data_IF_609824054720
#
_entry.id   IF_609824054720
#
_cell.length_a   1.000
_cell.length_b   1.000
_cell.length_c   1.000
_cell.angle_alpha   90.00
_cell.angle_beta   90.00
_cell.angle_gamma   90.00
#
_symmetry.space_group_name_H-M   'P 1'
#
loop_
_entity.id
_entity.type
_entity.pdbx_description
1 polymer ?
2 non-polymer ?
3 non-polymer ?
4 non-polymer ?
5 water ?
#
# COMPACT_ATOMS: atom_id res chain seq x y z
N UNK A 2 -16.35 23.61 7.89
CA UNK A 2 -16.56 22.28 7.26
C UNK A 2 -16.25 21.17 8.27
N UNK A 3 -17.28 20.55 8.89
CA UNK A 3 -17.09 19.63 10.04
C UNK A 3 -17.72 18.23 9.83
N UNK A 4 -17.00 17.23 10.36
CA UNK A 4 -17.34 15.79 10.28
C UNK A 4 -17.68 15.28 11.68
N UNK A 5 -18.74 14.47 11.81
CA UNK A 5 -19.24 14.00 13.09
C UNK A 5 -19.40 12.46 13.03
N UNK A 6 -18.94 11.75 14.06
CA UNK A 6 -19.21 10.33 14.13
C UNK A 6 -20.59 10.12 14.74
N UNK A 7 -21.53 9.55 13.96
CA UNK A 7 -22.92 9.46 14.38
C UNK A 7 -23.09 8.19 15.23
N UNK A 8 -22.47 7.10 14.79
CA UNK A 8 -22.56 5.80 15.48
C UNK A 8 -21.50 4.85 14.92
N UNK A 9 -21.24 3.80 15.68
CA UNK A 9 -20.42 2.72 15.21
C UNK A 9 -21.24 1.44 15.31
N UNK A 10 -21.25 0.66 14.23
CA UNK A 10 -21.98 -0.56 14.15
C UNK A 10 -20.99 -1.73 14.29
N UNK A 11 -21.38 -2.80 14.98
CA UNK A 11 -20.54 -3.99 14.99
C UNK A 11 -21.14 -5.04 14.04
N UNK A 12 -20.46 -5.30 12.94
CA UNK A 12 -21.03 -6.07 11.88
C UNK A 12 -20.45 -7.49 11.94
N UNK A 13 -21.35 -8.46 12.08
CA UNK A 13 -21.01 -9.85 12.14
C UNK A 13 -21.34 -10.48 10.80
N UNK A 14 -20.67 -11.61 10.46
CA UNK A 14 -21.06 -12.41 9.31
C UNK A 14 -22.58 -12.68 9.37
N UNK A 15 -23.23 -12.82 8.21
CA UNK A 15 -24.68 -12.96 8.13
C UNK A 15 -25.10 -14.30 8.74
N UNK A 16 -24.25 -15.31 8.54
CA UNK A 16 -24.28 -16.53 9.32
C UNK A 16 -22.85 -16.84 9.78
N UNK A 17 -22.78 -17.55 10.92
CA UNK A 17 -21.56 -17.76 11.67
C UNK A 17 -20.81 -18.92 11.06
N UNK A 18 -19.63 -18.69 10.44
CA UNK A 18 -18.87 -19.78 9.82
C UNK A 18 -18.13 -20.65 10.83
N UNK A 19 -18.08 -20.21 12.09
CA UNK A 19 -17.30 -20.90 13.14
C UNK A 19 -18.24 -21.46 14.22
N UNK A 20 -17.98 -22.72 14.57
CA UNK A 20 -18.44 -23.41 15.80
C UNK A 20 -17.47 -23.11 16.94
N UNK A 21 -16.20 -23.40 16.66
CA UNK A 21 -15.14 -23.39 17.64
C UNK A 21 -14.09 -22.35 17.28
N UNK A 22 -13.42 -21.84 18.32
CA UNK A 22 -12.26 -21.00 18.17
C UNK A 22 -11.25 -21.65 17.23
N UNK A 23 -10.67 -20.83 16.37
CA UNK A 23 -9.73 -21.25 15.40
C UNK A 23 -8.57 -20.26 15.44
N UNK A 24 -7.34 -20.71 15.65
CA UNK A 24 -6.18 -19.82 15.68
C UNK A 24 -5.42 -19.98 14.36
N UNK A 25 -5.47 -18.95 13.50
CA UNK A 25 -4.83 -19.02 12.18
C UNK A 25 -3.40 -18.48 12.28
N UNK A 26 -2.52 -19.01 11.43
CA UNK A 26 -1.17 -18.57 11.40
C UNK A 26 -0.91 -17.89 10.04
N UNK A 27 0.05 -16.98 10.05
CA UNK A 27 0.29 -16.10 8.93
C UNK A 27 1.56 -16.57 8.22
N UNK A 28 1.72 -16.13 6.97
CA UNK A 28 2.85 -16.53 6.16
C UNK A 28 4.06 -15.74 6.66
N UNK A 29 5.25 -16.11 6.20
CA UNK A 29 6.48 -15.47 6.57
C UNK A 29 6.59 -14.12 5.89
N UNK A 30 5.87 -13.95 4.75
CA UNK A 30 5.70 -12.65 4.11
C UNK A 30 4.82 -11.75 4.99
N UNK A 31 3.73 -12.28 5.53
CA UNK A 31 2.79 -11.55 6.39
C UNK A 31 3.44 -11.00 7.68
N UNK A 32 4.53 -11.62 8.15
CA UNK A 32 5.07 -11.36 9.48
C UNK A 32 6.32 -10.49 9.41
N UNK A 33 6.79 -10.12 8.22
CA UNK A 33 7.81 -9.08 8.04
C UNK A 33 7.47 -7.91 8.99
N UNK A 34 8.44 -7.48 9.78
CA UNK A 34 8.21 -6.39 10.71
C UNK A 34 7.76 -5.12 9.97
N UNK A 35 8.16 -4.94 8.70
CA UNK A 35 7.80 -3.74 7.88
C UNK A 35 6.29 -3.64 7.61
N UNK A 36 5.55 -4.74 7.80
CA UNK A 36 4.12 -4.69 7.58
C UNK A 36 3.32 -4.56 8.89
N UNK A 37 3.99 -4.26 10.04
CA UNK A 37 3.35 -4.03 11.37
C UNK A 37 2.71 -2.63 11.46
N UNK A 38 1.91 -2.26 10.48
CA UNK A 38 1.25 -0.94 10.40
C UNK A 38 -0.20 -1.19 10.01
N UNK A 39 -1.09 -0.28 10.42
CA UNK A 39 -2.46 -0.25 9.93
C UNK A 39 -2.51 0.60 8.65
N UNK A 40 -2.61 -0.07 7.50
CA UNK A 40 -2.72 0.56 6.16
C UNK A 40 -4.07 1.28 6.00
N UNK A 41 -4.05 2.59 5.69
CA UNK A 41 -5.27 3.42 5.67
C UNK A 41 -5.51 4.02 4.28
N UNK A 42 -6.71 3.88 3.74
CA UNK A 42 -7.04 4.53 2.48
C UNK A 42 -8.53 4.72 2.25
N UNK A 43 -8.85 5.62 1.31
CA UNK A 43 -10.20 6.00 1.11
C UNK A 43 -10.55 6.00 -0.39
N UNK A 44 -11.83 5.74 -0.64
CA UNK A 44 -12.42 5.73 -1.93
C UNK A 44 -13.61 6.69 -1.89
N UNK A 45 -13.68 7.63 -2.84
CA UNK A 45 -14.72 8.67 -2.92
C UNK A 45 -15.73 8.30 -4.01
N UNK A 46 -17.03 8.47 -3.72
CA UNK A 46 -18.16 8.04 -4.56
C UNK A 46 -19.15 9.20 -4.70
N UNK A 47 -19.70 9.40 -5.93
CA UNK A 47 -20.81 10.33 -6.19
C UNK A 47 -22.14 9.75 -5.66
N UNK A 55 -33.39 4.79 -3.38
CA UNK A 55 -32.48 5.08 -2.26
C UNK A 55 -32.69 4.08 -1.10
N UNK A 56 -31.66 3.26 -0.86
CA UNK A 56 -31.24 2.83 0.50
C UNK A 56 -29.80 3.35 0.67
N UNK A 57 -29.45 3.78 1.89
CA UNK A 57 -28.22 4.54 2.12
C UNK A 57 -27.00 3.68 1.81
N UNK A 58 -25.83 4.29 1.47
CA UNK A 58 -24.58 3.54 1.37
C UNK A 58 -24.14 2.84 2.65
N UNK A 59 -24.56 3.36 3.80
CA UNK A 59 -24.32 2.72 5.07
C UNK A 59 -24.99 1.35 5.13
N UNK A 60 -26.28 1.29 4.80
CA UNK A 60 -27.02 0.04 4.78
C UNK A 60 -26.38 -0.91 3.76
N UNK A 61 -26.15 -0.41 2.54
CA UNK A 61 -25.70 -1.24 1.43
C UNK A 61 -24.31 -1.80 1.74
N UNK A 62 -23.40 -0.93 2.21
CA UNK A 62 -22.06 -1.38 2.56
C UNK A 62 -22.11 -2.41 3.71
N UNK A 63 -22.87 -2.13 4.76
CA UNK A 63 -22.86 -2.95 5.97
C UNK A 63 -23.46 -4.34 5.68
N UNK A 64 -24.53 -4.39 4.90
CA UNK A 64 -25.14 -5.63 4.52
C UNK A 64 -24.18 -6.48 3.68
N UNK A 65 -23.41 -5.86 2.78
CA UNK A 65 -22.52 -6.66 1.95
C UNK A 65 -21.28 -7.07 2.75
N UNK A 66 -20.89 -6.27 3.75
CA UNK A 66 -19.79 -6.62 4.68
C UNK A 66 -20.15 -7.91 5.42
N UNK A 67 -21.32 -7.92 6.08
CA UNK A 67 -21.95 -9.11 6.72
C UNK A 67 -21.79 -10.35 5.85
N UNK A 68 -22.30 -10.33 4.61
CA UNK A 68 -22.27 -11.53 3.75
C UNK A 68 -20.84 -11.88 3.33
N UNK A 69 -19.98 -10.88 3.15
CA UNK A 69 -18.59 -11.11 2.74
C UNK A 69 -17.84 -11.81 3.88
N UNK A 70 -18.17 -11.42 5.11
CA UNK A 70 -17.50 -11.89 6.27
C UNK A 70 -17.75 -13.39 6.53
N UNK A 71 -18.67 -14.03 5.80
CA UNK A 71 -18.80 -15.47 5.88
C UNK A 71 -17.49 -16.12 5.44
N UNK A 72 -16.94 -15.65 4.31
CA UNK A 72 -15.71 -16.20 3.74
C UNK A 72 -14.49 -15.48 4.31
N UNK A 73 -14.64 -14.19 4.63
CA UNK A 73 -13.54 -13.31 5.04
C UNK A 73 -13.56 -13.06 6.57
N UNK A 74 -14.06 -14.03 7.35
CA UNK A 74 -14.19 -13.90 8.83
C UNK A 74 -12.86 -13.54 9.50
N UNK A 75 -11.67 -13.94 9.00
CA UNK A 75 -10.42 -13.54 9.64
C UNK A 75 -10.18 -12.04 9.84
N UNK A 76 -10.84 -11.20 9.04
CA UNK A 76 -10.81 -9.73 9.22
C UNK A 76 -11.48 -9.32 10.54
N UNK A 77 -12.44 -10.12 11.02
CA UNK A 77 -13.10 -9.85 12.31
C UNK A 77 -12.28 -10.40 13.49
N UNK A 78 -11.12 -11.00 13.20
CA UNK A 78 -10.23 -11.58 14.18
C UNK A 78 -9.46 -10.52 14.96
N UNK A 79 -8.64 -11.03 15.90
CA UNK A 79 -7.65 -10.30 16.69
C UNK A 79 -6.26 -10.82 16.36
N UNK A 80 -5.31 -9.92 16.13
CA UNK A 80 -3.93 -10.31 16.00
C UNK A 80 -3.32 -10.38 17.40
N UNK A 81 -2.60 -11.47 17.68
CA UNK A 81 -1.85 -11.64 18.93
C UNK A 81 -0.40 -12.00 18.59
N UNK A 82 0.55 -11.40 19.31
CA UNK A 82 1.90 -11.95 19.38
C UNK A 82 1.78 -13.34 20.03
N UNK A 83 2.39 -14.37 19.46
CA UNK A 83 2.39 -15.73 20.10
C UNK A 83 3.63 -15.85 21.00
N UNK A 84 3.38 -16.12 22.29
CA UNK A 84 4.44 -16.31 23.31
C UNK A 84 5.68 -17.02 22.71
N UNK A 85 5.43 -18.19 22.08
CA UNK A 85 6.39 -19.06 21.31
C UNK A 85 7.54 -18.25 20.68
N UNK A 86 7.25 -17.53 19.57
CA UNK A 86 8.29 -16.98 18.64
C UNK A 86 8.09 -15.47 18.36
N UNK A 87 7.07 -14.86 18.98
CA UNK A 87 6.66 -13.43 18.76
C UNK A 87 6.26 -13.15 17.29
N UNK A 88 5.72 -14.16 16.59
CA UNK A 88 5.09 -13.96 15.30
C UNK A 88 3.59 -13.78 15.56
N UNK A 89 2.91 -13.10 14.64
CA UNK A 89 1.48 -12.95 14.75
C UNK A 89 0.77 -14.26 14.46
N UNK A 90 -0.22 -14.54 15.28
CA UNK A 90 -1.31 -15.43 14.93
C UNK A 90 -2.60 -14.62 15.04
N UNK A 91 -3.65 -15.12 14.37
CA UNK A 91 -4.97 -14.49 14.26
C UNK A 91 -6.01 -15.39 14.95
N UNK A 92 -6.53 -14.87 16.07
CA UNK A 92 -7.58 -15.48 16.90
C UNK A 92 -8.97 -15.16 16.31
N UNK A 93 -9.64 -16.14 15.70
CA UNK A 93 -11.06 -16.02 15.32
C UNK A 93 -11.97 -16.88 16.21
N UNK A 94 -13.00 -16.25 16.79
CA UNK A 94 -14.13 -16.93 17.42
C UNK A 94 -15.47 -16.45 16.83
N UNK A 95 -16.50 -17.25 17.08
CA UNK A 95 -17.87 -16.88 16.83
C UNK A 95 -18.19 -15.63 17.65
N UNK A 96 -19.00 -14.76 17.06
CA UNK A 96 -19.43 -13.53 17.64
C UNK A 96 -18.51 -12.37 17.30
N UNK A 97 -17.41 -12.61 16.58
CA UNK A 97 -16.53 -11.52 16.21
C UNK A 97 -17.18 -10.67 15.09
N UNK A 98 -16.73 -9.41 14.98
CA UNK A 98 -17.35 -8.37 14.16
C UNK A 98 -16.30 -7.50 13.48
N UNK A 99 -16.71 -6.84 12.38
CA UNK A 99 -15.95 -5.69 11.85
C UNK A 99 -16.65 -4.40 12.27
N UNK A 100 -15.94 -3.42 12.84
CA UNK A 100 -16.55 -2.12 13.12
C UNK A 100 -16.76 -1.27 11.86
N UNK A 101 -17.89 -0.57 11.82
CA UNK A 101 -18.19 0.29 10.72
C UNK A 101 -18.60 1.67 11.28
N UNK A 102 -17.72 2.64 11.07
CA UNK A 102 -17.93 3.98 11.54
C UNK A 102 -18.84 4.70 10.55
N UNK A 103 -19.91 5.28 11.11
CA UNK A 103 -20.90 6.02 10.38
C UNK A 103 -20.73 7.51 10.67
N UNK A 104 -20.40 8.27 9.63
CA UNK A 104 -20.03 9.65 9.83
C UNK A 104 -20.77 10.55 8.83
N UNK A 105 -20.57 11.84 9.01
CA UNK A 105 -21.31 12.82 8.33
C UNK A 105 -20.47 14.10 8.24
N UNK A 106 -20.30 14.64 7.03
CA UNK A 106 -19.71 15.96 6.92
C UNK A 106 -20.73 16.87 6.23
N UNK A 107 -20.79 18.10 6.75
CA UNK A 107 -21.78 19.07 6.39
C UNK A 107 -21.22 19.92 5.24
N UNK A 108 -21.00 19.29 4.09
CA UNK A 108 -20.63 19.97 2.85
C UNK A 108 -20.71 18.95 1.70
N UNK A 109 -20.39 19.40 0.50
CA UNK A 109 -20.60 18.68 -0.74
C UNK A 109 -19.25 18.19 -1.27
N UNK A 110 -19.25 17.08 -2.01
CA UNK A 110 -18.01 16.55 -2.57
C UNK A 110 -17.42 17.53 -3.60
N UNK A 111 -18.29 18.13 -4.43
CA UNK A 111 -17.92 19.12 -5.49
C UNK A 111 -17.37 20.41 -4.84
N UNK A 112 -17.99 20.87 -3.75
CA UNK A 112 -17.52 22.05 -2.97
C UNK A 112 -16.12 21.83 -2.38
N UNK A 113 -15.62 20.58 -2.47
CA UNK A 113 -14.31 20.23 -1.92
C UNK A 113 -13.49 19.53 -3.00
N UNK A 114 -13.95 19.63 -4.25
CA UNK A 114 -13.26 19.14 -5.45
C UNK A 114 -12.98 17.65 -5.37
N UNK A 115 -13.93 16.88 -4.80
CA UNK A 115 -13.87 15.42 -4.66
C UNK A 115 -12.59 14.93 -3.95
N UNK A 116 -11.89 15.80 -3.18
CA UNK A 116 -10.67 15.41 -2.35
C UNK A 116 -9.41 15.18 -3.22
N UNK A 117 -9.50 15.51 -4.52
CA UNK A 117 -8.41 15.34 -5.49
C UNK A 117 -7.37 16.46 -5.26
N UNK A 118 -7.85 17.62 -4.80
CA UNK A 118 -7.02 18.81 -4.62
C UNK A 118 -6.28 18.80 -3.29
N UNK A 119 -6.13 19.97 -2.63
CA UNK A 119 -5.56 20.02 -1.28
C UNK A 119 -6.57 19.55 -0.22
N UNK A 120 -6.02 18.98 0.87
CA UNK A 120 -6.77 18.46 2.03
C UNK A 120 -7.68 19.58 2.55
N UNK A 121 -9.02 19.47 2.46
CA UNK A 121 -9.91 20.39 3.17
C UNK A 121 -9.60 20.57 4.66
N UNK A 122 -8.92 19.58 5.26
CA UNK A 122 -8.41 19.65 6.65
C UNK A 122 -9.09 18.65 7.57
N UNK A 123 -10.01 17.84 7.01
CA UNK A 123 -10.65 16.70 7.73
C UNK A 123 -10.34 15.36 7.04
N UNK A 124 -9.47 15.33 6.03
CA UNK A 124 -9.31 14.13 5.18
C UNK A 124 -8.72 12.98 6.01
N UNK A 125 -7.94 13.29 7.03
CA UNK A 125 -7.43 12.30 7.92
C UNK A 125 -8.59 11.71 8.74
N UNK A 126 -9.61 12.52 9.05
CA UNK A 126 -10.70 12.04 9.92
C UNK A 126 -11.65 11.10 9.17
N UNK A 127 -11.36 10.78 7.90
CA UNK A 127 -12.28 10.05 7.02
C UNK A 127 -12.06 8.52 7.11
N UNK A 128 -11.00 8.09 7.81
CA UNK A 128 -10.66 6.68 7.96
C UNK A 128 -10.04 6.50 9.35
N UNK A 129 -10.45 5.47 10.11
CA UNK A 129 -9.92 5.24 11.45
C UNK A 129 -8.40 5.28 11.37
N UNK A 130 -7.76 5.67 12.48
CA UNK A 130 -6.31 5.85 12.64
C UNK A 130 -5.88 5.10 13.90
N UNK A 131 -6.08 3.77 13.94
CA UNK A 131 -5.90 3.01 15.18
C UNK A 131 -4.44 3.04 15.64
N UNK A 132 -4.24 3.07 16.95
CA UNK A 132 -2.95 2.77 17.57
C UNK A 132 -2.54 1.32 17.22
N UNK A 133 -1.26 1.02 17.47
CA UNK A 133 -0.66 -0.31 17.27
C UNK A 133 -1.52 -1.37 18.00
N UNK A 134 -1.87 -1.08 19.27
CA UNK A 134 -2.62 -1.97 20.15
C UNK A 134 -4.06 -2.09 19.63
N UNK A 135 -4.74 -0.97 19.39
CA UNK A 135 -6.13 -0.91 18.84
C UNK A 135 -6.23 -1.64 17.48
N UNK A 136 -5.19 -1.54 16.64
CA UNK A 136 -5.16 -2.01 15.24
C UNK A 136 -4.86 -3.49 15.14
N UNK A 137 -4.55 -4.12 16.29
CA UNK A 137 -4.42 -5.57 16.41
C UNK A 137 -5.73 -6.17 16.95
N UNK A 138 -6.43 -5.44 17.82
CA UNK A 138 -7.70 -5.89 18.37
C UNK A 138 -8.72 -5.92 17.23
N UNK A 139 -8.67 -4.87 16.41
CA UNK A 139 -9.54 -4.66 15.28
C UNK A 139 -8.68 -4.43 14.04
N UNK A 140 -8.16 -5.51 13.42
CA UNK A 140 -7.35 -5.39 12.20
C UNK A 140 -8.10 -4.99 10.93
N UNK A 141 -9.40 -4.78 11.02
CA UNK A 141 -10.15 -4.27 9.91
C UNK A 141 -11.26 -3.33 10.41
N UNK A 142 -11.08 -2.02 10.17
CA UNK A 142 -12.13 -1.02 10.43
C UNK A 142 -12.53 -0.29 9.13
N UNK A 143 -13.84 -0.19 8.92
CA UNK A 143 -14.42 0.49 7.80
C UNK A 143 -15.14 1.75 8.29
N UNK A 144 -15.26 2.76 7.42
CA UNK A 144 -15.99 3.97 7.68
C UNK A 144 -16.80 4.39 6.43
N UNK A 145 -18.00 4.85 6.69
CA UNK A 145 -18.81 5.44 5.69
C UNK A 145 -19.21 6.85 6.17
N UNK A 146 -18.80 7.85 5.36
CA UNK A 146 -18.98 9.25 5.63
C UNK A 146 -19.80 9.86 4.48
N UNK A 147 -21.00 10.37 4.82
CA UNK A 147 -21.94 10.98 3.90
C UNK A 147 -21.63 12.48 3.78
N UNK A 148 -21.75 12.99 2.55
CA UNK A 148 -21.73 14.40 2.30
C UNK A 148 -23.15 14.84 2.01
N UNK A 149 -23.35 16.15 1.90
CA UNK A 149 -24.68 16.75 1.77
C UNK A 149 -25.33 16.44 0.42
N UNK A 150 -24.49 16.17 -0.60
CA UNK A 150 -24.94 15.87 -2.01
C UNK A 150 -25.39 14.42 -2.21
N UNK A 151 -25.32 13.60 -1.14
CA UNK A 151 -25.49 12.17 -1.23
C UNK A 151 -24.24 11.48 -1.73
N UNK A 152 -23.20 12.26 -2.04
CA UNK A 152 -21.84 11.75 -2.24
C UNK A 152 -21.32 11.20 -0.92
N UNK A 153 -20.34 10.27 -1.00
CA UNK A 153 -19.82 9.56 0.20
C UNK A 153 -18.43 8.97 0.00
N UNK A 154 -17.76 8.71 1.14
CA UNK A 154 -16.44 8.12 1.19
C UNK A 154 -16.50 6.81 1.97
N UNK A 155 -15.80 5.79 1.44
CA UNK A 155 -15.47 4.53 2.15
C UNK A 155 -14.01 4.59 2.61
N UNK A 156 -13.79 4.66 3.93
CA UNK A 156 -12.46 4.52 4.51
C UNK A 156 -12.23 3.11 5.05
N UNK A 157 -10.99 2.63 4.96
CA UNK A 157 -10.61 1.34 5.47
C UNK A 157 -9.25 1.42 6.16
N UNK A 158 -9.20 0.90 7.38
CA UNK A 158 -8.00 0.66 8.13
C UNK A 158 -7.75 -0.84 8.19
N UNK A 159 -6.84 -1.38 7.36
CA UNK A 159 -6.56 -2.83 7.36
C UNK A 159 -5.11 -3.09 7.77
N UNK A 160 -4.92 -3.90 8.82
CA UNK A 160 -3.61 -4.25 9.27
C UNK A 160 -2.90 -4.97 8.13
N UNK A 161 -1.68 -4.55 7.81
CA UNK A 161 -1.00 -4.96 6.60
C UNK A 161 -0.52 -6.42 6.69
N UNK A 162 -0.48 -6.97 7.90
CA UNK A 162 -0.13 -8.40 8.08
C UNK A 162 -1.20 -9.34 7.49
N UNK A 163 -2.46 -8.89 7.37
CA UNK A 163 -3.55 -9.79 6.92
C UNK A 163 -3.70 -9.84 5.39
N UNK A 164 -3.36 -8.76 4.68
CA UNK A 164 -3.41 -8.75 3.22
C UNK A 164 -2.61 -7.60 2.62
N UNK A 165 -2.26 -7.74 1.34
CA UNK A 165 -1.73 -6.64 0.52
C UNK A 165 -2.90 -5.89 -0.15
N UNK A 166 -2.53 -4.91 -0.99
CA UNK A 166 -3.48 -4.15 -1.81
C UNK A 166 -4.37 -5.05 -2.65
N UNK A 167 -3.75 -6.05 -3.29
CA UNK A 167 -4.44 -7.01 -4.14
C UNK A 167 -5.38 -7.89 -3.31
N UNK A 168 -4.91 -8.37 -2.16
CA UNK A 168 -5.75 -9.16 -1.25
C UNK A 168 -6.95 -8.36 -0.77
N UNK A 169 -6.72 -7.10 -0.40
CA UNK A 169 -7.80 -6.23 0.07
C UNK A 169 -8.79 -6.00 -1.06
N UNK A 170 -8.27 -5.90 -2.28
CA UNK A 170 -9.09 -5.62 -3.44
C UNK A 170 -10.01 -6.82 -3.71
N UNK A 171 -9.49 -8.04 -3.49
CA UNK A 171 -10.30 -9.23 -3.54
C UNK A 171 -11.47 -9.09 -2.56
N UNK A 172 -11.16 -8.67 -1.33
CA UNK A 172 -12.19 -8.56 -0.29
C UNK A 172 -13.24 -7.51 -0.68
N UNK A 173 -12.79 -6.36 -1.20
CA UNK A 173 -13.70 -5.24 -1.55
C UNK A 173 -14.50 -5.53 -2.82
N UNK A 174 -13.91 -6.22 -3.80
CA UNK A 174 -14.63 -6.58 -5.05
C UNK A 174 -15.74 -7.57 -4.70
N UNK A 175 -15.48 -8.46 -3.75
CA UNK A 175 -16.51 -9.36 -3.24
C UNK A 175 -17.69 -8.60 -2.60
N UNK A 176 -17.40 -7.59 -1.77
CA UNK A 176 -18.44 -6.80 -1.11
C UNK A 176 -19.29 -6.08 -2.17
N UNK A 177 -18.61 -5.50 -3.15
CA UNK A 177 -19.22 -4.75 -4.23
C UNK A 177 -20.12 -5.67 -5.05
N UNK A 178 -19.62 -6.86 -5.38
CA UNK A 178 -20.37 -7.69 -6.30
C UNK A 178 -21.66 -8.15 -5.61
N UNK A 179 -21.59 -8.46 -4.30
CA UNK A 179 -22.77 -8.74 -3.43
C UNK A 179 -23.70 -7.52 -3.32
N UNK A 180 -23.12 -6.32 -3.25
CA UNK A 180 -23.93 -5.11 -3.22
C UNK A 180 -24.65 -4.91 -4.57
N UNK A 181 -24.04 -5.42 -5.64
CA UNK A 181 -24.54 -5.28 -7.01
C UNK A 181 -25.53 -6.40 -7.33
N UNK A 182 -25.92 -7.18 -6.31
CA UNK A 182 -27.02 -8.12 -6.39
C UNK A 182 -26.59 -9.57 -6.21
N UNK A 183 -25.32 -9.89 -6.43
CA UNK A 183 -24.87 -11.27 -6.34
C UNK A 183 -25.18 -11.86 -4.94
N UNK A 184 -25.49 -13.15 -4.95
CA UNK A 184 -25.89 -13.91 -3.75
C UNK A 184 -24.71 -14.77 -3.26
N UNK A 185 -23.82 -15.18 -4.17
CA UNK A 185 -22.52 -15.76 -3.79
C UNK A 185 -21.39 -15.01 -4.51
N UNK A 186 -20.19 -15.04 -3.92
CA UNK A 186 -19.00 -14.34 -4.44
C UNK A 186 -18.36 -15.18 -5.55
N UNK A 187 -17.68 -14.51 -6.50
CA UNK A 187 -17.18 -15.18 -7.67
C UNK A 187 -15.86 -15.90 -7.35
N UNK A 188 -15.01 -15.33 -6.49
CA UNK A 188 -13.75 -16.01 -6.15
C UNK A 188 -13.74 -16.35 -4.66
N UNK A 189 -13.64 -17.64 -4.30
CA UNK A 189 -13.63 -18.04 -2.87
C UNK A 189 -12.21 -17.80 -2.32
N UNK A 190 -12.03 -17.04 -1.20
CA UNK A 190 -10.70 -16.86 -0.63
C UNK A 190 -10.07 -18.14 -0.08
N UNK A 191 -8.76 -18.24 -0.28
CA UNK A 191 -7.91 -19.35 0.15
C UNK A 191 -6.99 -18.77 1.25
N UNK A 192 -6.98 -19.45 2.40
CA UNK A 192 -5.96 -19.32 3.41
C UNK A 192 -4.69 -20.10 2.99
N UNK A 193 -4.38 -21.24 3.64
CA UNK A 193 -3.24 -22.11 3.27
C UNK A 193 -1.90 -21.36 3.38
N UNK A 194 -1.73 -20.53 4.42
CA UNK A 194 -0.69 -19.48 4.39
C UNK A 194 0.71 -20.07 4.72
N UNK A 195 0.82 -20.87 5.79
CA UNK A 195 2.14 -21.37 6.17
C UNK A 195 2.54 -22.54 5.29
N UNK A 196 1.56 -23.18 4.64
CA UNK A 196 1.82 -24.22 3.64
C UNK A 196 2.40 -23.55 2.37
N UNK A 197 1.81 -22.46 1.91
CA UNK A 197 2.17 -21.98 0.60
C UNK A 197 3.34 -20.98 0.63
N UNK A 198 3.53 -20.24 1.73
CA UNK A 198 4.60 -19.22 1.79
C UNK A 198 5.43 -19.38 3.07
N UNK A 199 5.71 -20.64 3.40
CA UNK A 199 6.51 -20.99 4.50
C UNK A 199 7.93 -21.28 4.06
N UNK A 200 8.89 -21.30 5.00
CA UNK A 200 10.29 -21.51 4.67
C UNK A 200 10.66 -22.94 4.31
N UNK A 201 11.89 -23.08 3.82
CA UNK A 201 12.49 -24.38 3.57
C UNK A 201 12.99 -24.93 4.92
N UNK A 202 12.96 -26.27 5.05
CA UNK A 202 13.43 -27.01 6.25
C UNK A 202 14.90 -26.67 6.51
N UNK A 203 15.72 -26.58 5.44
CA UNK A 203 17.12 -26.12 5.55
C UNK A 203 17.25 -24.77 4.85
N UNK A 204 16.97 -23.64 5.55
CA UNK A 204 16.86 -22.34 4.91
C UNK A 204 18.12 -21.92 4.14
N UNK A 205 17.95 -21.22 3.02
CA UNK A 205 19.05 -20.72 2.19
C UNK A 205 18.69 -19.34 1.64
N UNK A 206 19.67 -18.43 1.59
CA UNK A 206 19.39 -17.08 1.16
C UNK A 206 20.47 -16.64 0.19
N UNK A 207 20.06 -16.29 -1.02
CA UNK A 207 20.98 -15.83 -2.05
C UNK A 207 21.46 -14.41 -1.82
N UNK A 208 22.49 -14.03 -2.58
CA UNK A 208 23.10 -12.69 -2.55
C UNK A 208 22.09 -11.59 -2.84
N UNK A 209 21.12 -11.80 -3.78
CA UNK A 209 20.19 -10.73 -4.10
C UNK A 209 19.33 -10.27 -2.91
N UNK A 210 19.06 -11.15 -1.95
CA UNK A 210 18.36 -10.77 -0.74
C UNK A 210 19.38 -10.28 0.31
N UNK A 211 20.52 -10.96 0.42
CA UNK A 211 21.52 -10.58 1.45
C UNK A 211 22.07 -9.17 1.15
N UNK A 212 22.11 -8.79 -0.13
CA UNK A 212 22.75 -7.53 -0.50
C UNK A 212 21.84 -6.35 -0.13
N UNK A 213 20.57 -6.59 0.19
CA UNK A 213 19.49 -5.57 0.43
C UNK A 213 19.35 -5.36 1.94
N UNK A 214 19.48 -6.45 2.68
CA UNK A 214 19.04 -6.51 4.05
C UNK A 214 20.22 -6.69 5.00
N UNK A 215 19.88 -6.31 6.23
CA UNK A 215 20.74 -5.97 7.32
C UNK A 215 20.02 -6.29 8.64
N UNK A 216 20.78 -6.52 9.71
CA UNK A 216 20.20 -6.79 11.03
C UNK A 216 20.61 -5.69 12.04
N UNK A 217 19.60 -5.14 12.72
CA UNK A 217 19.79 -4.24 13.83
C UNK A 217 18.51 -4.21 14.65
N UNK A 218 18.54 -4.75 15.86
CA UNK A 218 17.34 -4.92 16.67
C UNK A 218 16.85 -3.56 17.17
N UNK A 219 17.77 -2.59 17.26
CA UNK A 219 17.51 -1.21 17.75
C UNK A 219 16.96 -0.28 16.66
N UNK A 220 17.11 -0.68 15.40
CA UNK A 220 16.74 0.19 14.28
C UNK A 220 15.24 0.08 14.00
N UNK A 221 14.56 1.23 14.05
CA UNK A 221 13.17 1.37 13.69
C UNK A 221 13.07 2.20 12.40
N UNK A 222 12.74 1.59 11.24
CA UNK A 222 12.68 2.33 9.97
C UNK A 222 11.58 3.39 9.93
N UNK A 223 10.54 3.20 10.75
CA UNK A 223 9.41 4.09 10.86
C UNK A 223 9.58 5.04 12.07
N UNK A 224 10.75 5.02 12.73
CA UNK A 224 11.00 5.86 13.89
C UNK A 224 12.15 6.81 13.68
N UNK A 225 12.53 7.06 12.43
CA UNK A 225 13.66 7.91 12.19
C UNK A 225 13.27 9.38 12.41
N UNK A 226 14.29 10.19 12.70
CA UNK A 226 14.11 11.60 13.06
C UNK A 226 14.39 12.44 11.81
N UNK A 227 13.38 12.53 10.93
CA UNK A 227 13.46 13.29 9.67
C UNK A 227 12.59 14.54 9.72
N UNK A 228 11.72 14.66 10.72
CA UNK A 228 10.81 15.78 10.87
C UNK A 228 9.42 15.34 10.47
N UNK A 229 8.51 16.31 10.32
CA UNK A 229 7.18 16.06 9.83
C UNK A 229 7.26 15.78 8.32
N UNK A 230 6.52 14.75 7.92
CA UNK A 230 6.42 14.23 6.58
C UNK A 230 5.12 14.81 5.99
N UNK A 231 5.20 15.48 4.84
CA UNK A 231 4.01 16.10 4.23
C UNK A 231 3.57 15.22 3.07
N UNK A 232 2.27 15.28 2.76
CA UNK A 232 1.66 14.67 1.61
C UNK A 232 1.38 15.79 0.59
N UNK A 233 1.63 15.50 -0.69
CA UNK A 233 1.23 16.38 -1.77
C UNK A 233 1.14 15.55 -3.06
N UNK A 234 0.23 15.95 -3.96
CA UNK A 234 0.04 15.29 -5.25
C UNK A 234 0.37 16.25 -6.39
N UNK A 235 1.04 15.71 -7.41
CA UNK A 235 1.43 16.44 -8.60
C UNK A 235 0.80 15.72 -9.81
N UNK A 236 0.06 16.48 -10.64
CA UNK A 236 -0.57 15.90 -11.82
C UNK A 236 0.49 15.77 -12.90
N UNK A 237 0.62 14.58 -13.49
CA UNK A 237 1.65 14.28 -14.46
C UNK A 237 0.97 13.90 -15.79
N UNK A 238 1.26 14.64 -16.87
CA UNK A 238 0.59 14.45 -18.19
C UNK A 238 1.26 13.32 -18.99
N UNK A 239 0.45 12.61 -19.78
CA UNK A 239 0.94 11.58 -20.71
C UNK A 239 1.97 12.18 -21.68
N UNK A 240 1.80 13.46 -22.04
CA UNK A 240 2.68 14.17 -22.96
C UNK A 240 4.06 14.43 -22.34
N UNK A 241 4.05 14.87 -21.08
CA UNK A 241 5.28 15.05 -20.35
C UNK A 241 6.03 13.72 -20.35
N UNK A 242 5.32 12.64 -20.05
CA UNK A 242 5.93 11.31 -19.92
C UNK A 242 6.49 10.81 -21.26
N UNK A 243 5.84 11.16 -22.37
CA UNK A 243 6.26 10.74 -23.72
C UNK A 243 7.45 11.58 -24.19
N UNK A 244 7.56 12.85 -23.77
CA UNK A 244 8.73 13.66 -24.16
C UNK A 244 9.97 13.15 -23.38
N UNK A 245 9.79 12.92 -22.06
CA UNK A 245 10.85 12.36 -21.20
C UNK A 245 11.34 11.03 -21.79
N UNK A 246 10.41 10.11 -22.05
CA UNK A 246 10.72 8.79 -22.60
C UNK A 246 11.54 8.91 -23.90
N UNK A 247 11.21 9.91 -24.74
CA UNK A 247 11.82 10.09 -26.07
C UNK A 247 13.24 10.66 -25.95
N UNK A 248 13.49 11.45 -24.89
CA UNK A 248 14.82 12.01 -24.64
C UNK A 248 15.72 10.98 -23.95
N UNK A 249 15.16 10.21 -23.03
CA UNK A 249 15.92 9.15 -22.40
C UNK A 249 16.36 8.17 -23.48
N UNK A 250 15.52 7.98 -24.51
CA UNK A 250 15.80 7.07 -25.60
C UNK A 250 16.88 7.64 -26.53
N UNK A 251 16.72 8.90 -26.94
CA UNK A 251 17.74 9.66 -27.65
C UNK A 251 19.13 9.43 -27.00
N UNK A 252 19.20 9.52 -25.67
CA UNK A 252 20.50 9.63 -24.99
C UNK A 252 21.08 8.24 -24.63
N UNK A 253 20.21 7.23 -24.41
CA UNK A 253 20.60 5.89 -23.93
C UNK A 253 20.43 4.80 -25.01
N UNK A 254 19.38 4.90 -25.83
CA UNK A 254 19.02 3.85 -26.73
C UNK A 254 18.07 2.84 -26.09
N UNK A 255 17.57 3.11 -24.88
CA UNK A 255 16.59 2.26 -24.22
C UNK A 255 15.22 2.95 -24.20
N UNK A 256 14.18 2.14 -24.28
CA UNK A 256 12.82 2.52 -23.99
C UNK A 256 12.50 2.18 -22.54
N UNK A 257 11.85 3.11 -21.84
CA UNK A 257 11.65 3.01 -20.46
C UNK A 257 10.15 3.05 -20.16
N UNK A 258 9.72 2.23 -19.20
CA UNK A 258 8.39 2.36 -18.66
C UNK A 258 8.31 3.71 -17.94
N UNK A 259 7.08 4.20 -17.76
CA UNK A 259 6.77 5.34 -16.92
C UNK A 259 7.35 5.11 -15.51
N UNK A 260 7.24 3.88 -15.01
CA UNK A 260 7.67 3.59 -13.66
C UNK A 260 9.19 3.75 -13.52
N UNK A 261 9.92 3.29 -14.52
CA UNK A 261 11.36 3.42 -14.53
C UNK A 261 11.77 4.89 -14.76
N UNK A 262 11.10 5.59 -15.66
CA UNK A 262 11.59 6.92 -16.07
C UNK A 262 11.18 7.97 -15.03
N UNK A 263 9.87 8.03 -14.76
CA UNK A 263 9.36 8.97 -13.80
C UNK A 263 9.89 8.60 -12.42
N UNK A 264 10.02 7.31 -12.14
CA UNK A 264 10.51 6.84 -10.83
C UNK A 264 11.90 7.34 -10.54
N UNK A 265 12.77 7.26 -11.55
CA UNK A 265 14.11 7.75 -11.46
C UNK A 265 14.12 9.26 -11.21
N UNK A 266 13.29 10.02 -11.94
CA UNK A 266 13.27 11.45 -11.81
C UNK A 266 12.82 11.82 -10.41
N UNK A 267 11.76 11.17 -9.92
CA UNK A 267 11.20 11.47 -8.63
C UNK A 267 12.21 11.12 -7.53
N UNK A 268 12.90 10.00 -7.67
CA UNK A 268 13.84 9.52 -6.63
C UNK A 268 15.06 10.46 -6.56
N UNK A 269 15.59 10.83 -7.72
CA UNK A 269 16.63 11.83 -7.81
C UNK A 269 16.17 13.10 -7.11
N UNK A 270 14.96 13.56 -7.38
CA UNK A 270 14.52 14.88 -6.89
C UNK A 270 14.38 14.84 -5.36
N UNK A 271 13.82 13.75 -4.85
CA UNK A 271 13.60 13.52 -3.44
C UNK A 271 14.95 13.57 -2.70
N UNK A 272 15.97 12.89 -3.25
CA UNK A 272 17.23 12.71 -2.54
C UNK A 272 18.06 14.00 -2.61
N UNK A 273 18.11 14.65 -3.77
CA UNK A 273 18.75 15.99 -3.98
C UNK A 273 18.23 16.95 -2.92
N UNK A 274 16.91 16.90 -2.71
CA UNK A 274 16.14 17.87 -1.97
C UNK A 274 16.16 17.59 -0.45
N UNK A 275 16.34 16.33 -0.07
CA UNK A 275 16.51 16.02 1.32
C UNK A 275 17.96 16.34 1.75
N UNK A 276 18.78 16.74 0.76
CA UNK A 276 20.13 17.13 0.97
C UNK A 276 20.91 15.96 1.55
N UNK A 277 20.75 14.78 0.95
CA UNK A 277 21.41 13.58 1.40
C UNK A 277 22.90 13.67 1.04
N UNK A 278 23.72 13.12 1.93
CA UNK A 278 25.19 13.20 1.88
C UNK A 278 25.74 12.21 0.84
N UNK A 279 26.83 12.60 0.14
CA UNK A 279 27.16 11.99 -1.16
C UNK A 279 27.30 10.47 -0.98
N UNK A 280 27.89 10.02 0.13
CA UNK A 280 28.33 8.62 0.30
C UNK A 280 27.22 7.74 0.89
N UNK A 281 26.12 8.30 1.39
CA UNK A 281 25.08 7.45 1.99
C UNK A 281 24.50 6.56 0.89
N UNK A 282 24.23 5.30 1.26
CA UNK A 282 23.53 4.38 0.41
C UNK A 282 22.03 4.69 0.45
N UNK A 283 21.40 4.87 -0.71
CA UNK A 283 19.97 5.15 -0.74
C UNK A 283 19.27 4.09 -1.58
N UNK A 284 17.98 3.90 -1.31
CA UNK A 284 17.29 2.81 -1.95
C UNK A 284 15.97 3.28 -2.55
N UNK A 285 15.70 2.70 -3.73
CA UNK A 285 14.44 2.60 -4.43
C UNK A 285 13.88 1.20 -4.20
N UNK A 286 12.73 1.12 -3.52
CA UNK A 286 12.13 -0.16 -3.09
C UNK A 286 10.69 -0.20 -3.56
N UNK A 287 10.35 -1.22 -4.30
CA UNK A 287 8.99 -1.35 -4.74
C UNK A 287 8.54 -2.78 -4.49
N UNK A 288 7.24 -2.93 -4.70
CA UNK A 288 6.47 -4.06 -4.39
C UNK A 288 5.96 -4.70 -5.69
N UNK A 289 6.46 -5.90 -6.03
CA UNK A 289 6.01 -6.69 -7.19
C UNK A 289 5.08 -7.80 -6.70
N UNK A 290 4.05 -8.10 -7.51
CA UNK A 290 3.20 -9.28 -7.41
C UNK A 290 4.05 -10.51 -7.76
N UNK A 291 3.93 -11.58 -6.95
CA UNK A 291 4.65 -12.82 -7.22
C UNK A 291 3.67 -14.02 -7.27
N UNK A 292 2.37 -13.74 -7.13
CA UNK A 292 1.35 -14.77 -7.25
C UNK A 292 1.58 -15.57 -8.54
N UNK A 293 1.92 -14.87 -9.63
CA UNK A 293 1.93 -15.53 -10.93
C UNK A 293 3.34 -16.04 -11.26
N UNK A 294 4.35 -15.75 -10.42
CA UNK A 294 5.74 -16.08 -10.72
C UNK A 294 6.27 -17.21 -9.84
N UNK A 295 5.50 -17.69 -8.86
CA UNK A 295 5.99 -18.78 -7.96
C UNK A 295 5.80 -20.14 -8.67
N UNK A 296 6.48 -21.17 -8.16
CA UNK A 296 6.46 -22.55 -8.71
C UNK A 296 6.11 -23.57 -7.64
N UNK A 297 4.84 -23.97 -7.53
CA UNK A 297 3.73 -23.57 -8.38
C UNK A 297 3.15 -22.20 -8.06
N UNK A 298 2.36 -21.60 -8.99
CA UNK A 298 1.81 -20.26 -8.80
C UNK A 298 0.78 -20.33 -7.67
N UNK A 299 0.57 -19.19 -6.99
CA UNK A 299 -0.28 -19.15 -5.83
C UNK A 299 -1.73 -19.19 -6.31
N UNK A 300 -2.71 -19.75 -5.55
CA UNK A 300 -4.10 -19.80 -6.01
C UNK A 300 -4.69 -18.39 -6.21
N UNK A 301 -5.66 -18.27 -7.13
CA UNK A 301 -6.24 -16.96 -7.57
C UNK A 301 -6.85 -16.19 -6.35
N UNK A 302 -7.32 -16.97 -5.36
CA UNK A 302 -8.03 -16.46 -4.17
C UNK A 302 -7.12 -16.22 -2.96
N UNK A 303 -5.80 -16.37 -3.10
CA UNK A 303 -4.85 -16.00 -2.05
C UNK A 303 -4.94 -14.49 -1.77
N UNK A 304 -5.34 -14.13 -0.54
CA UNK A 304 -5.51 -12.72 -0.21
C UNK A 304 -4.52 -12.28 0.85
N UNK A 305 -3.57 -13.16 1.23
CA UNK A 305 -2.45 -12.78 2.03
C UNK A 305 -1.48 -11.91 1.24
N UNK A 306 -0.40 -11.50 1.91
CA UNK A 306 0.68 -10.81 1.25
C UNK A 306 1.25 -11.76 0.18
N UNK A 307 1.17 -11.31 -1.08
CA UNK A 307 1.71 -12.04 -2.24
C UNK A 307 2.61 -11.11 -3.06
N UNK A 309 6.56 -8.93 -2.80
CA UNK A 309 7.83 -8.84 -2.12
C UNK A 309 8.46 -7.50 -2.48
N UNK A 310 9.24 -6.88 -1.58
CA UNK A 310 10.12 -5.78 -1.97
C UNK A 310 11.27 -6.16 -2.91
N UNK A 311 11.33 -5.49 -4.08
CA UNK A 311 12.57 -5.35 -4.88
C UNK A 311 13.20 -3.97 -4.61
N UNK A 312 14.48 -3.88 -4.93
CA UNK A 312 15.28 -2.75 -4.64
C UNK A 312 16.27 -2.48 -5.78
N UNK A 313 16.59 -1.18 -5.88
CA UNK A 313 17.81 -0.71 -6.48
C UNK A 313 18.54 0.15 -5.44
N UNK A 314 19.87 0.11 -5.43
CA UNK A 314 20.64 0.89 -4.46
C UNK A 314 21.85 1.52 -5.13
N UNK A 315 22.33 2.62 -4.54
CA UNK A 315 23.35 3.48 -5.13
C UNK A 315 23.72 4.55 -4.09
N UNK A 316 24.98 5.06 -4.10
CA UNK A 316 25.37 6.22 -3.25
C UNK A 316 24.58 7.47 -3.70
N UNK A 317 24.11 8.22 -2.71
CA UNK A 317 23.24 9.34 -2.95
C UNK A 317 23.85 10.32 -3.93
N UNK A 318 25.19 10.45 -3.94
CA UNK A 318 25.90 11.44 -4.76
C UNK A 318 25.95 11.08 -6.24
N UNK A 319 25.99 9.76 -6.49
CA UNK A 319 25.95 9.17 -7.79
C UNK A 319 24.57 9.35 -8.39
N UNK A 320 23.53 9.31 -7.53
CA UNK A 320 22.17 9.35 -7.98
C UNK A 320 21.86 10.79 -8.39
N UNK A 321 22.40 11.75 -7.62
CA UNK A 321 22.03 13.12 -7.83
C UNK A 321 22.87 13.70 -8.98
N UNK A 322 23.98 13.05 -9.31
CA UNK A 322 24.91 13.63 -10.28
C UNK A 322 25.04 12.78 -11.56
N UNK A 323 24.65 11.50 -11.58
CA UNK A 323 24.69 10.73 -12.83
C UNK A 323 23.45 11.06 -13.68
N UNK A 324 23.49 10.78 -15.00
CA UNK A 324 22.31 10.94 -15.86
C UNK A 324 21.09 10.15 -15.39
N UNK A 325 19.92 10.74 -15.59
CA UNK A 325 18.68 10.09 -15.26
C UNK A 325 18.62 8.72 -15.92
N UNK A 326 19.18 8.57 -17.14
CA UNK A 326 18.96 7.31 -17.90
C UNK A 326 19.76 6.16 -17.28
N UNK A 327 20.83 6.47 -16.56
CA UNK A 327 21.59 5.47 -15.85
C UNK A 327 20.82 5.01 -14.61
N UNK A 328 20.06 5.93 -14.00
CA UNK A 328 19.26 5.63 -12.85
C UNK A 328 18.02 4.83 -13.28
N UNK A 329 17.36 5.23 -14.37
CA UNK A 329 16.21 4.50 -14.94
C UNK A 329 16.60 3.08 -15.32
N UNK A 330 17.82 2.89 -15.82
CA UNK A 330 18.35 1.56 -16.27
C UNK A 330 18.54 0.64 -15.05
N UNK A 331 18.97 1.24 -13.94
CA UNK A 331 19.27 0.51 -12.70
C UNK A 331 17.96 -0.04 -12.12
N UNK A 332 16.90 0.77 -12.13
CA UNK A 332 15.55 0.38 -11.74
C UNK A 332 15.04 -0.70 -12.71
N UNK A 333 15.39 -0.58 -13.98
CA UNK A 333 14.93 -1.58 -14.94
C UNK A 333 15.61 -2.92 -14.67
N UNK A 334 16.93 -2.90 -14.42
CA UNK A 334 17.71 -4.08 -14.09
C UNK A 334 17.11 -4.78 -12.86
N UNK A 335 16.71 -4.04 -11.83
CA UNK A 335 16.23 -4.60 -10.56
C UNK A 335 15.06 -5.54 -10.79
N UNK A 336 14.30 -5.33 -11.87
CA UNK A 336 13.15 -6.16 -12.15
C UNK A 336 13.57 -7.59 -12.53
N UNK A 337 14.86 -7.81 -12.81
CA UNK A 337 15.35 -9.13 -13.26
C UNK A 337 15.71 -10.03 -12.06
N UNK A 338 16.04 -9.43 -10.91
CA UNK A 338 16.25 -10.18 -9.68
C UNK A 338 14.99 -11.00 -9.37
N UNK A 339 13.88 -10.69 -10.05
CA UNK A 339 12.58 -11.25 -9.68
C UNK A 339 12.43 -12.68 -10.20
N UNK A 340 12.38 -13.61 -9.25
CA UNK A 340 12.37 -15.02 -9.52
C UNK A 340 11.67 -15.74 -8.37
N UNK A 341 11.34 -17.01 -8.61
CA UNK A 341 10.82 -17.86 -7.59
C UNK A 341 11.86 -17.83 -6.45
N UNK A 342 13.15 -17.98 -6.81
CA UNK A 342 14.19 -18.10 -5.81
C UNK A 342 14.29 -16.82 -4.95
N UNK A 343 14.16 -15.64 -5.55
CA UNK A 343 14.28 -14.38 -4.80
C UNK A 343 13.28 -14.40 -3.64
N UNK A 344 12.04 -14.86 -3.92
CA UNK A 344 10.95 -14.88 -2.97
C UNK A 344 11.25 -15.91 -1.87
N UNK A 345 11.80 -17.07 -2.25
CA UNK A 345 12.12 -18.12 -1.30
C UNK A 345 13.35 -17.68 -0.50
N UNK A 346 14.32 -17.03 -1.15
CA UNK A 346 15.42 -16.40 -0.45
C UNK A 346 14.87 -15.44 0.60
N UNK A 347 13.85 -14.67 0.24
CA UNK A 347 13.32 -13.66 1.15
C UNK A 347 12.67 -14.30 2.38
N UNK A 348 11.88 -15.36 2.17
CA UNK A 348 11.16 -16.08 3.20
C UNK A 348 12.15 -16.75 4.16
N UNK A 349 13.24 -17.29 3.63
CA UNK A 349 14.21 -17.99 4.44
C UNK A 349 14.98 -17.02 5.35
N UNK A 350 15.20 -15.77 4.90
CA UNK A 350 15.86 -14.74 5.70
C UNK A 350 14.99 -14.36 6.91
N UNK A 351 13.66 -14.26 6.69
CA UNK A 351 12.72 -14.03 7.79
C UNK A 351 12.73 -15.20 8.79
N UNK A 352 12.95 -16.43 8.31
CA UNK A 352 12.95 -17.59 9.18
C UNK A 352 14.18 -17.48 10.05
N UNK A 353 15.33 -17.18 9.43
CA UNK A 353 16.61 -17.17 10.10
C UNK A 353 16.71 -15.99 11.07
N UNK A 354 16.07 -14.83 10.78
CA UNK A 354 16.44 -13.58 11.46
C UNK A 354 15.25 -12.73 11.91
N UNK A 355 14.03 -13.29 11.99
CA UNK A 355 12.83 -12.56 12.44
C UNK A 355 13.06 -11.71 13.70
N UNK A 356 13.75 -12.26 14.69
CA UNK A 356 13.84 -11.54 15.91
C UNK A 356 15.18 -10.81 16.00
N UNK A 357 15.95 -10.80 14.89
CA UNK A 357 17.21 -10.05 14.81
C UNK A 357 17.09 -8.71 14.06
N UNK A 358 15.89 -8.13 13.94
CA UNK A 358 15.67 -6.73 13.41
C UNK A 358 16.08 -6.56 11.95
N UNK A 359 15.47 -7.35 11.05
CA UNK A 359 15.73 -7.31 9.60
C UNK A 359 15.30 -5.96 9.02
N UNK A 360 16.15 -5.27 8.26
CA UNK A 360 15.86 -3.90 7.80
C UNK A 360 16.67 -3.55 6.53
N UNK A 361 16.15 -2.58 5.77
CA UNK A 361 16.77 -2.07 4.53
C UNK A 361 17.64 -0.83 4.80
N UNK A 362 17.73 -0.41 6.06
CA UNK A 362 18.55 0.71 6.46
C UNK A 362 17.86 2.04 6.24
N UNK A 363 18.63 3.12 6.39
CA UNK A 363 18.20 4.49 6.12
C UNK A 363 18.11 4.74 4.61
N UNK A 364 17.51 5.88 4.26
CA UNK A 364 17.49 6.39 2.87
C UNK A 364 16.69 5.51 1.92
N UNK A 365 15.65 4.83 2.42
CA UNK A 365 14.78 4.02 1.59
C UNK A 365 13.61 4.88 1.10
N UNK A 366 13.48 5.03 -0.22
CA UNK A 366 12.27 5.62 -0.77
C UNK A 366 11.38 4.50 -1.33
N UNK A 367 10.12 4.46 -0.86
CA UNK A 367 9.16 3.44 -1.27
C UNK A 367 8.24 3.92 -2.40
N UNK A 368 7.99 3.02 -3.36
CA UNK A 368 7.24 3.28 -4.57
C UNK A 368 6.22 2.18 -4.86
N UNK A 369 4.96 2.58 -5.05
CA UNK A 369 3.85 1.66 -5.21
C UNK A 369 2.99 2.17 -6.36
N UNK A 370 2.82 1.31 -7.35
CA UNK A 370 2.02 1.61 -8.50
C UNK A 370 0.60 1.14 -8.21
N UNK A 371 -0.31 2.11 -8.10
CA UNK A 371 -1.71 1.85 -7.81
C UNK A 371 -2.56 2.01 -9.07
N UNK A 372 -1.93 2.29 -10.21
CA UNK A 372 -2.64 2.61 -11.48
C UNK A 372 -3.57 1.46 -11.92
N UNK A 373 -3.32 0.24 -11.44
CA UNK A 373 -4.15 -0.99 -11.71
C UNK A 373 -4.74 -1.45 -10.38
N UNK A 374 -4.64 -2.73 -10.02
CA UNK A 374 -5.05 -3.19 -8.60
C UNK A 374 -6.58 -3.41 -8.49
N UNK A 375 -7.36 -2.76 -9.40
CA UNK A 375 -8.78 -3.10 -9.67
C UNK A 375 -9.77 -2.25 -8.89
N UNK A 376 -9.60 -0.92 -9.00
CA UNK A 376 -10.36 0.05 -8.18
C UNK A 376 -11.69 0.40 -8.83
N UNK A 377 -11.72 0.46 -10.17
CA UNK A 377 -12.93 0.90 -10.90
C UNK A 377 -14.06 -0.15 -10.81
N UNK A 378 -13.69 -1.40 -10.54
CA UNK A 378 -14.61 -2.52 -10.45
C UNK A 378 -15.30 -2.55 -9.06
N UNK A 379 -14.82 -1.69 -8.14
CA UNK A 379 -15.35 -1.66 -6.79
C UNK A 379 -16.56 -0.72 -6.75
N UNK A 380 -17.72 -1.23 -7.21
CA UNK A 380 -18.90 -0.40 -7.39
C UNK A 380 -20.08 -1.02 -6.62
N UNK A 381 -20.59 -0.23 -5.66
CA UNK A 381 -21.62 -0.61 -4.67
C UNK A 381 -22.99 -0.10 -5.10
N UNK A 382 -23.03 0.70 -6.17
CA UNK A 382 -24.30 1.10 -6.77
C UNK A 382 -24.34 2.60 -7.07
N UNK A 383 -23.17 3.23 -6.93
CA UNK A 383 -22.97 4.66 -7.04
C UNK A 383 -21.82 4.92 -8.02
N UNK A 384 -21.52 3.92 -8.87
CA UNK A 384 -20.39 3.94 -9.79
C UNK A 384 -19.09 3.61 -9.07
N UNK A 385 -18.06 3.30 -9.85
CA UNK A 385 -16.72 3.09 -9.35
C UNK A 385 -16.12 4.38 -8.80
N UNK A 386 -15.04 4.30 -8.02
CA UNK A 386 -14.55 5.48 -7.31
C UNK A 386 -14.07 6.54 -8.31
N UNK A 387 -14.37 7.80 -7.94
CA UNK A 387 -13.98 8.98 -8.67
C UNK A 387 -12.60 9.47 -8.18
N UNK A 388 -12.26 9.17 -6.90
CA UNK A 388 -10.89 9.32 -6.37
C UNK A 388 -10.56 8.30 -5.26
N UNK A 389 -9.35 7.75 -5.36
CA UNK A 389 -8.73 6.87 -4.39
C UNK A 389 -7.49 7.59 -3.89
N UNK A 390 -7.32 7.57 -2.56
CA UNK A 390 -6.33 8.32 -1.83
C UNK A 390 -5.86 7.46 -0.66
N UNK A 391 -4.63 6.92 -0.72
CA UNK A 391 -4.01 6.26 0.42
C UNK A 391 -3.28 7.19 1.41
N UNK A 392 -3.61 7.08 2.70
CA UNK A 392 -3.18 8.04 3.71
C UNK A 392 -1.91 7.58 4.43
N UNK A 393 -1.60 6.30 4.41
CA UNK A 393 -0.48 5.74 5.13
C UNK A 393 0.81 6.25 4.50
N UNK A 394 1.75 6.67 5.36
CA UNK A 394 3.05 7.15 4.93
C UNK A 394 4.15 6.20 5.43
N UNK A 395 3.77 4.99 5.87
CA UNK A 395 4.73 4.07 6.47
C UNK A 395 4.58 2.72 5.80
N UNK A 396 5.57 2.39 4.97
CA UNK A 396 5.44 1.41 3.95
C UNK A 396 6.81 1.05 3.39
N UNK A 397 7.01 -0.25 3.14
CA UNK A 397 8.14 -0.80 2.41
C UNK A 397 9.47 -0.39 3.06
N UNK A 398 9.44 -0.06 4.35
CA UNK A 398 10.63 0.37 5.06
C UNK A 398 10.89 1.87 4.94
N UNK A 399 9.94 2.60 4.35
CA UNK A 399 10.10 4.02 4.11
C UNK A 399 9.11 4.82 4.97
N UNK A 400 9.52 6.02 5.43
CA UNK A 400 8.57 7.03 5.96
C UNK A 400 8.17 8.05 4.85
N UNK A 401 8.75 7.90 3.65
CA UNK A 401 8.48 8.82 2.57
C UNK A 401 8.11 8.06 1.30
N UNK A 402 6.98 7.31 1.28
CA UNK A 402 6.61 6.52 0.13
C UNK A 402 5.80 7.38 -0.83
N UNK A 403 5.90 6.98 -2.10
CA UNK A 403 5.30 7.67 -3.23
C UNK A 403 4.37 6.67 -3.95
N UNK A 404 3.17 7.09 -4.33
CA UNK A 404 2.24 6.25 -5.09
C UNK A 404 1.94 6.87 -6.46
N UNK A 405 1.77 6.01 -7.46
CA UNK A 405 1.18 6.38 -8.74
C UNK A 405 -0.32 6.05 -8.70
N UNK A 406 -1.17 7.07 -8.77
CA UNK A 406 -2.62 6.89 -8.63
C UNK A 406 -3.25 6.71 -10.01
N UNK A 407 -4.43 6.07 -10.07
CA UNK A 407 -5.04 5.71 -11.36
C UNK A 407 -5.57 6.91 -12.18
N UNK A 408 -6.14 6.60 -13.35
CA UNK A 408 -6.67 7.57 -14.36
C UNK A 408 -8.12 7.99 -14.02
N UNK A 409 -9.12 7.74 -14.90
CA UNK A 409 -10.49 8.40 -14.86
C UNK A 409 -10.61 9.34 -13.67
N UNK A 420 -4.65 15.13 -19.88
CA UNK A 420 -4.76 13.67 -19.85
C UNK A 420 -3.57 13.07 -19.07
N UNK A 421 -3.83 12.39 -17.95
CA UNK A 421 -2.72 11.99 -17.06
C UNK A 421 -3.19 11.46 -15.72
N UNK A 422 -2.25 11.38 -14.76
CA UNK A 422 -2.49 10.82 -13.43
C UNK A 422 -1.65 11.55 -12.37
N UNK A 423 -2.14 11.56 -11.14
CA UNK A 423 -1.43 12.15 -9.99
C UNK A 423 -0.37 11.20 -9.44
N UNK A 424 0.73 11.77 -8.97
CA UNK A 424 1.66 11.14 -8.14
C UNK A 424 1.50 11.72 -6.74
N UNK A 425 1.43 10.84 -5.74
CA UNK A 425 1.34 11.21 -4.35
C UNK A 425 2.71 10.98 -3.70
N UNK A 426 3.31 12.02 -3.12
CA UNK A 426 4.58 11.89 -2.43
C UNK A 426 4.40 12.38 -1.01
N UNK A 427 4.93 11.56 -0.10
CA UNK A 427 5.22 11.87 1.27
C UNK A 427 6.71 12.24 1.34
N UNK A 428 7.00 13.37 1.96
CA UNK A 428 8.35 13.94 2.00
C UNK A 428 8.46 14.81 3.25
N UNK A 429 9.63 14.74 3.91
CA UNK A 429 9.94 15.58 5.06
C UNK A 429 9.71 17.04 4.68
N UNK A 430 9.03 17.75 5.58
CA UNK A 430 8.57 19.11 5.39
C UNK A 430 9.71 19.96 4.81
N UNK A 431 10.93 19.74 5.30
CA UNK A 431 12.08 20.59 4.97
C UNK A 431 12.45 20.46 3.48
N UNK A 432 12.14 19.32 2.86
CA UNK A 432 12.56 19.06 1.49
C UNK A 432 11.46 19.43 0.46
N UNK A 433 10.24 19.70 0.96
CA UNK A 433 9.05 19.76 0.13
C UNK A 433 9.14 20.93 -0.85
N UNK A 434 9.55 22.15 -0.44
CA UNK A 434 9.71 23.26 -1.38
C UNK A 434 10.59 22.91 -2.60
N UNK A 435 11.81 22.41 -2.38
CA UNK A 435 12.72 22.15 -3.48
C UNK A 435 12.16 21.05 -4.41
N UNK A 436 11.40 20.12 -3.83
CA UNK A 436 10.80 19.05 -4.55
C UNK A 436 9.65 19.57 -5.43
N UNK A 437 8.79 20.41 -4.86
CA UNK A 437 7.71 21.07 -5.58
C UNK A 437 8.28 21.83 -6.80
N UNK A 438 9.48 22.39 -6.62
CA UNK A 438 10.11 23.15 -7.68
C UNK A 438 10.59 22.16 -8.74
N UNK A 439 11.12 20.99 -8.33
CA UNK A 439 11.56 19.96 -9.27
C UNK A 439 10.39 19.42 -10.12
N UNK A 440 9.18 19.41 -9.56
CA UNK A 440 8.00 18.93 -10.29
C UNK A 440 7.43 20.02 -11.22
N UNK A 441 7.62 21.29 -10.87
CA UNK A 441 7.27 22.42 -11.75
C UNK A 441 8.16 22.33 -13.01
N UNK A 442 9.47 22.13 -12.80
CA UNK A 442 10.41 22.02 -13.90
C UNK A 442 9.97 20.90 -14.84
N UNK A 443 9.56 19.78 -14.22
CA UNK A 443 9.16 18.57 -14.92
C UNK A 443 7.92 18.84 -15.76
N UNK A 444 7.04 19.69 -15.25
CA UNK A 444 5.79 19.98 -15.88
C UNK A 444 6.01 20.91 -17.08
N UNK A 445 7.22 21.44 -17.20
CA UNK A 445 7.62 22.31 -18.28
C UNK A 445 8.65 21.60 -19.17
N UNK A 446 8.94 20.32 -18.91
CA UNK A 446 9.85 19.56 -19.72
C UNK A 446 11.32 19.93 -19.54
N UNK A 447 11.64 20.74 -18.52
CA UNK A 447 13.05 21.06 -18.18
C UNK A 447 13.55 19.97 -17.23
N UNK A 448 14.02 18.87 -17.80
CA UNK A 448 14.19 17.62 -17.08
C UNK A 448 15.61 17.55 -16.48
N UNK A 449 16.54 18.36 -17.03
CA UNK A 449 17.94 18.36 -16.60
C UNK A 449 18.38 16.92 -16.41
N UNK A 450 18.37 16.18 -17.51
CA UNK A 450 18.55 14.74 -17.52
C UNK A 450 20.01 14.40 -17.20
N UNK A 451 20.95 15.18 -17.75
CA UNK A 451 22.39 14.82 -17.81
C UNK A 451 23.05 15.28 -16.53
#
# INVERSE_FOLDING_TARGET
MATLEITDIALVQPSHQPLSNDQTLSLSHLDNDNNLHVSFRYLRVYSSSSSTVAGESPSAVVSASLATALVHYYPLAGSLRRSASDNRFELLCSAGQSVPLVNATVNCTLESVGYLDGPDPGFVERLVPDPTREEGMVNPCILQVTMFQCGGWVLGASIHHAICDGLGASLFFNAMAELARGATKISIEPVWDRERLLGPREKPWVGAPVRDFLSLDKDFDPYGQAIGDVKRDCFFVTDDSLDQLKAQLLEKSGLNFTTFEALGAYIWRAKVRAAKTEEKENVKFVYSINIRRLMNPPLPKGYWGNGXVPMYAQIKAGELIEQPIWKTAELIKQSKSNTSDEYVRSFIDFQELHHKDGINAGTGVTGFTDWRYLGHSTIDFGWGGPVTVLPLSNKLLGSMEPCFFLPYSTDAAAGSKKDSGFKVLVNLRESAMPEFKEAMDKFHKGEFALS
#
